data_IF_081961549973
#
_entry.id   IF_081961549973
#
_cell.length_a   1.000
_cell.length_b   1.000
_cell.length_c   1.000
_cell.angle_alpha   90.00
_cell.angle_beta   90.00
_cell.angle_gamma   90.00
#
_symmetry.space_group_name_H-M   'P 1'
#
loop_
_entity.id
_entity.type
_entity.pdbx_description
1 polymer ?
#
# COMPACT_ATOMS: atom_id res chain seq x y z
N UNK A 1 13.85 19.39 2.74
CA UNK A 1 14.07 17.82 2.84
C UNK A 1 12.77 17.25 2.69
N UNK A 2 12.30 16.46 1.30
CA UNK A 2 11.13 15.70 1.55
C UNK A 2 11.10 14.35 2.27
N UNK A 3 10.96 14.49 3.64
CA UNK A 3 10.91 13.26 4.64
C UNK A 3 9.97 12.46 3.53
N UNK A 4 10.72 10.96 3.68
CA UNK A 4 9.63 10.33 3.36
C UNK A 4 8.86 9.36 4.00
N UNK A 5 7.52 8.71 4.23
CA UNK A 5 7.02 8.26 5.26
C UNK A 5 7.93 6.84 5.22
N UNK A 6 8.83 6.20 4.91
CA UNK A 6 9.45 5.31 4.57
C UNK A 6 10.38 5.04 5.62
N UNK A 7 10.75 6.52 5.83
CA UNK A 7 11.91 6.64 7.19
C UNK A 7 11.27 6.50 8.30
N UNK A 8 10.60 6.90 8.50
CA UNK A 8 9.42 6.52 9.84
C UNK A 8 9.00 5.24 10.05
N UNK A 9 8.21 4.71 8.96
CA UNK A 9 7.85 3.45 9.16
C UNK A 9 9.06 2.36 9.41
N UNK A 10 8.86 2.05 10.75
CA UNK A 10 9.67 0.50 10.99
C UNK A 10 9.06 -0.75 9.75
N UNK A 11 10.20 -1.27 9.59
CA UNK A 11 10.11 -2.45 8.51
C UNK A 11 9.82 -3.62 9.46
N UNK A 12 8.58 -4.59 8.70
CA UNK A 12 8.05 -6.05 8.95
C UNK A 12 9.48 -6.93 8.57
N UNK A 13 9.80 -7.75 9.19
CA UNK A 13 11.06 -8.77 8.95
C UNK A 13 10.17 -10.09 8.28
N UNK A 14 10.60 -10.26 7.20
CA UNK A 14 10.39 -10.65 6.27
C UNK A 14 9.30 -10.21 4.94
N UNK A 15 9.22 -9.37 5.22
CA UNK A 15 8.02 -8.36 4.35
C UNK A 15 8.68 -7.41 3.23
N UNK A 16 8.37 -7.39 2.25
CA UNK A 16 8.53 -5.82 1.58
C UNK A 16 7.41 -5.31 2.03
N UNK A 17 8.02 -3.76 2.04
CA UNK A 17 6.68 -2.59 2.36
C UNK A 17 6.99 -1.96 0.94
N UNK A 18 5.68 -2.05 0.85
CA UNK A 18 5.13 -0.96 -0.49
C UNK A 18 4.19 0.22 0.47
N UNK A 19 4.59 1.52 0.70
CA UNK A 19 4.20 2.27 0.49
C UNK A 19 3.46 3.66 -0.26
N UNK A 20 2.63 3.88 -0.01
CA UNK A 20 1.53 4.91 -1.10
C UNK A 20 0.57 5.40 -1.06
N UNK A 21 0.04 6.63 -0.94
CA UNK A 21 -0.94 7.15 -0.71
C UNK A 21 -2.54 6.39 -1.16
N UNK A 22 -3.24 6.24 -0.35
CA UNK A 22 -4.76 5.74 -1.03
C UNK A 22 -5.92 6.81 -0.72
N UNK A 23 -6.85 6.33 -1.16
CA UNK A 23 -8.30 7.45 -0.88
C UNK A 23 -9.22 6.20 -0.50
N UNK A 24 -10.36 6.82 0.32
CA UNK A 24 -11.54 6.36 0.86
C UNK A 24 -12.08 5.17 -0.10
N UNK A 25 -11.78 5.00 -1.54
CA UNK A 25 -12.59 3.97 -2.06
C UNK A 25 -11.12 2.90 -2.39
N UNK A 26 -10.56 2.83 -1.73
CA UNK A 26 -9.57 1.81 -1.97
C UNK A 26 -8.53 1.48 -2.90
N UNK A 27 -8.40 2.60 -3.60
CA UNK A 27 -7.71 2.92 -4.79
C UNK A 27 -6.27 3.73 -4.59
N UNK A 28 -5.46 3.41 -5.36
CA UNK A 28 -4.26 4.03 -5.05
C UNK A 28 -4.13 5.71 -5.55
N UNK A 29 -3.33 6.46 -4.88
CA UNK A 29 -2.93 8.17 -5.36
C UNK A 29 -1.94 8.10 -5.44
N UNK A 30 -1.76 9.04 -6.83
CA UNK A 30 0.03 9.35 -7.01
C UNK A 30 0.46 10.66 -5.86
N UNK A 31 1.85 10.54 -6.02
CA UNK A 31 1.96 11.75 -4.55
C UNK A 31 2.00 12.98 -4.97
N UNK A 32 1.19 13.66 -4.38
CA UNK A 32 0.84 14.95 -5.25
C UNK A 32 1.86 16.06 -5.91
N UNK A 33 3.34 15.85 -5.53
CA UNK A 33 4.24 16.15 -6.18
C UNK A 33 5.23 14.98 -6.56
N UNK A 34 6.02 14.93 -7.88
CA UNK A 34 7.76 14.33 -8.07
C UNK A 34 8.72 15.21 -7.03
N UNK A 35 9.88 14.63 -6.97
CA UNK A 35 11.14 15.01 -6.44
C UNK A 35 11.45 16.28 -7.29
N UNK A 36 11.02 17.07 -8.43
CA UNK A 36 10.93 18.35 -9.09
C UNK A 36 9.82 19.11 -8.47
N UNK A 37 9.39 18.51 -7.82
CA UNK A 37 8.03 19.71 -7.51
C UNK A 37 6.78 19.72 -8.49
N UNK A 38 6.54 18.68 -9.20
CA UNK A 38 5.74 19.16 -10.19
C UNK A 38 4.84 18.29 -9.79
N UNK A 39 3.36 18.85 -9.77
CA UNK A 39 1.95 17.95 -9.52
C UNK A 39 1.59 16.85 -10.75
N UNK A 40 1.41 15.86 -10.29
CA UNK A 40 1.13 15.00 -10.48
C UNK A 40 -0.79 15.04 -10.79
N UNK A 41 -0.87 14.61 -12.31
CA UNK A 41 -2.18 14.71 -12.57
C UNK A 41 -2.97 14.18 -11.64
N UNK A 42 -4.60 14.75 -11.61
CA UNK A 42 -5.70 13.85 -11.28
C UNK A 42 -5.96 12.71 -11.53
N UNK A 43 -5.79 11.73 -10.44
CA UNK A 43 -5.85 10.24 -11.40
C UNK A 43 -5.60 9.34 -10.68
N UNK A 44 -6.87 8.28 -10.29
CA UNK A 44 -6.20 7.00 -9.46
C UNK A 44 -5.39 6.14 -10.25
N UNK A 45 -4.31 6.09 -9.80
CA UNK A 45 -3.05 4.81 -9.81
C UNK A 45 -3.94 3.40 -9.67
N UNK A 46 -4.01 2.80 -11.19
CA UNK A 46 -4.10 1.13 -11.55
C UNK A 46 -3.26 0.60 -10.54
N UNK A 47 -3.96 -0.43 -10.06
CA UNK A 47 -2.96 -1.64 -9.34
C UNK A 47 -2.28 -1.84 -10.12
N UNK A 48 -1.85 -2.56 -11.48
CA UNK A 48 -0.97 -2.91 -12.52
C UNK A 48 0.39 -1.68 -12.28
N UNK A 49 -0.05 -0.52 -12.48
CA UNK A 49 1.25 0.83 -12.19
C UNK A 49 2.43 -0.16 -10.57
N UNK A 50 1.43 -0.37 -9.45
CA UNK A 50 2.25 -0.84 -8.54
C UNK A 50 2.68 -2.14 -8.36
N UNK A 51 2.40 -3.11 -9.45
CA UNK A 51 2.79 -4.13 -9.32
C UNK A 51 3.99 -4.39 -10.32
N UNK A 52 4.03 -3.44 -11.24
CA UNK A 52 4.84 -3.05 -12.00
C UNK A 52 6.31 -2.74 -11.38
N UNK A 53 5.97 -1.87 -10.34
CA UNK A 53 6.99 -0.82 -9.94
C UNK A 53 7.90 -1.79 -8.94
N UNK A 54 6.97 -2.60 -7.80
CA UNK A 54 7.36 -3.77 -7.14
C UNK A 54 8.25 -4.65 -8.05
N UNK A 55 7.77 -5.15 -8.88
CA UNK A 55 8.48 -6.30 -10.11
C UNK A 55 10.00 -5.38 -10.63
N UNK A 56 9.85 -4.29 -11.16
CA UNK A 56 11.12 -3.73 -11.22
C UNK A 56 11.95 -3.07 -10.19
N UNK A 57 11.56 -3.06 -8.98
CA UNK A 57 12.54 -3.25 -7.66
C UNK A 57 13.61 -4.14 -7.64
N UNK A 58 14.78 -3.66 -7.90
CA UNK A 58 16.22 -4.81 -7.53
C UNK A 58 16.05 -4.91 -6.37
N UNK A 59 15.34 -4.21 -5.38
CA UNK A 59 15.66 -5.11 -4.15
C UNK A 59 14.82 -5.91 -3.36
N UNK A 60 13.58 -5.98 -4.40
CA UNK A 60 12.38 -7.28 -4.35
C UNK A 60 12.86 -8.55 -4.71
N UNK A 61 12.98 -9.62 -3.99
CA UNK A 61 13.35 -10.73 -4.45
C UNK A 61 11.86 -11.87 -4.38
N UNK A 62 10.66 -11.53 -4.13
CA UNK A 62 9.42 -12.46 -3.70
C UNK A 62 9.06 -12.40 -3.06
N UNK A 63 9.54 -11.31 -1.56
CA UNK A 63 8.67 -11.93 -0.69
C UNK A 63 7.24 -11.48 -0.36
N UNK A 64 6.42 -11.94 1.00
CA UNK A 64 5.56 -11.02 1.27
C UNK A 64 5.46 -9.46 1.18
N UNK A 65 3.95 -9.06 0.50
CA UNK A 65 3.90 -7.30 0.81
C UNK A 65 3.19 -6.96 1.95
N UNK A 66 3.89 -6.09 2.32
CA UNK A 66 3.27 -4.94 3.70
C UNK A 66 2.59 -4.03 2.88
N UNK A 67 1.53 -3.78 2.52
CA UNK A 67 0.62 -2.73 1.70
C UNK A 67 0.65 -1.81 2.49
N UNK A 68 0.76 -0.52 2.54
CA UNK A 68 0.90 0.02 3.43
C UNK A 68 0.30 1.67 2.61
N UNK A 69 -1.45 1.56 2.38
CA UNK A 69 -2.31 2.41 2.10
C UNK A 69 -3.63 2.22 1.94
N UNK A 70 -4.37 3.38 2.63
CA UNK A 70 -5.73 3.39 3.07
C UNK A 70 -6.33 2.38 2.34
N UNK A 71 -7.61 1.87 3.00
CA UNK A 71 -8.79 1.04 2.41
C UNK A 71 -8.04 0.08 1.46
N UNK A 72 -7.04 -0.47 1.30
CA UNK A 72 -6.30 -1.24 0.41
C UNK A 72 -7.00 -2.60 0.29
N UNK A 73 -7.23 -2.70 1.83
CA UNK A 73 -7.79 -3.94 2.12
C UNK A 73 -9.05 -4.49 2.13
N UNK A 74 -10.24 -3.09 2.17
CA UNK A 74 -11.10 -3.12 2.27
C UNK A 74 -12.14 -4.17 1.41
N UNK A 75 -13.16 -4.90 2.11
CA UNK A 75 -14.00 -5.73 0.93
C UNK A 75 -15.48 -4.43 1.02
N UNK A 76 -15.56 -4.15 0.21
CA UNK A 76 -17.45 -3.04 0.34
C UNK A 76 -18.62 -3.92 -0.15
N UNK A 77 -19.27 -4.11 1.33
CA UNK A 77 -20.67 -5.07 0.37
C UNK A 77 -21.62 -3.99 -0.75
N UNK A 78 -21.85 -4.58 -1.74
CA UNK A 78 -22.29 -3.97 -2.72
C UNK A 78 -21.37 -3.30 -3.47
N UNK A 79 -20.06 -3.21 -3.48
CA UNK A 79 -19.33 -2.95 -4.74
C UNK A 79 -18.88 -3.54 -5.37
N UNK A 80 -18.81 -4.15 -6.79
CA UNK A 80 -18.22 -5.32 -7.56
C UNK A 80 -17.31 -4.81 -7.70
N UNK A 81 -16.04 -5.36 -6.96
CA UNK A 81 -14.70 -5.52 -7.14
C UNK A 81 -13.75 -6.12 -6.41
N UNK A 82 -12.60 -6.67 -6.99
CA UNK A 82 -11.45 -7.20 -6.33
C UNK A 82 -10.75 -6.19 -5.41
N UNK A 83 -10.49 -6.08 -4.32
CA UNK A 83 -9.43 -5.17 -3.26
C UNK A 83 -8.59 -5.10 -4.13
N UNK A 84 -7.40 -4.06 -4.33
CA UNK A 84 -6.62 -3.45 -4.63
C UNK A 84 -5.51 -4.67 -4.21
N UNK A 85 -5.27 -5.08 -2.65
CA UNK A 85 -4.57 -6.12 -2.01
C UNK A 85 -4.61 -7.77 -2.50
N UNK A 86 -6.00 -7.97 -3.02
CA UNK A 86 -6.12 -9.44 -3.95
C UNK A 86 -5.59 -9.12 -5.02
N UNK A 87 -5.50 -7.90 -5.90
CA UNK A 87 -5.46 -7.79 -7.52
C UNK A 87 -3.91 -8.75 -6.97
N UNK A 88 -3.12 -7.47 -6.39
CA UNK A 88 -1.76 -7.34 -5.88
C UNK A 88 -1.24 -8.64 -5.79
N UNK A 89 -1.84 -9.90 -4.71
CA UNK A 89 -1.79 -11.32 -4.46
C UNK A 89 -2.17 -12.31 -5.35
N UNK A 90 -2.97 -11.85 -6.39
CA UNK A 90 -2.74 -12.91 -7.59
C UNK A 90 -1.65 -12.56 -8.67
N UNK A 91 -1.26 -11.21 -8.92
CA UNK A 91 -0.38 -10.52 -9.95
C UNK A 91 0.67 -11.52 -9.63
N UNK A 92 1.25 -11.00 -8.37
CA UNK A 92 2.97 -11.70 -7.57
C UNK A 92 2.59 -12.70 -7.32
N UNK A 93 2.14 -13.06 -7.40
CA UNK A 93 1.74 -14.76 -6.16
C UNK A 93 2.26 -14.85 -5.34
N UNK A 94 1.81 -13.89 -4.12
CA UNK A 94 2.24 -13.84 -2.81
C UNK A 94 1.40 -13.23 -2.04
N UNK A 95 1.59 -14.06 -0.68
CA UNK A 95 0.57 -13.10 0.21
C UNK A 95 0.49 -11.66 0.78
N UNK A 96 -0.31 -10.74 0.03
CA UNK A 96 -0.24 -9.08 0.66
C UNK A 96 -1.10 -8.85 1.94
N UNK A 97 -0.45 -8.21 3.08
CA UNK A 97 -1.25 -7.47 4.15
C UNK A 97 -1.25 -6.39 3.73
N UNK A 98 -2.72 -6.02 4.24
CA UNK A 98 -2.91 -4.71 3.77
C UNK A 98 -4.30 -4.28 4.85
N UNK A 99 -4.56 -2.49 5.08
CA UNK A 99 -5.23 -2.24 5.67
C UNK A 99 -6.59 -2.42 5.30
N UNK A 100 -7.81 -2.70 6.15
CA UNK A 100 -9.05 -2.61 5.68
C UNK A 100 -9.48 -0.50 6.13
N UNK A 101 -8.98 -0.20 6.63
CA UNK A 101 -9.38 1.46 6.84
C UNK A 101 -8.26 2.53 6.71
N UNK A 102 -8.21 3.29 7.01
CA UNK A 102 -7.10 4.35 7.09
C UNK A 102 -5.68 3.95 7.55
N UNK A 103 -4.25 4.30 7.28
CA UNK A 103 -3.23 3.67 7.48
C UNK A 103 -2.43 4.68 7.57
N UNK A 104 -1.61 4.70 8.88
CA UNK A 104 -0.39 5.76 9.04
C UNK A 104 0.48 5.70 10.29
N UNK A 105 1.51 6.71 9.39
CA UNK A 105 2.44 7.00 11.05
C UNK A 105 2.39 8.41 11.16
N UNK A 106 2.54 8.82 12.50
CA UNK A 106 2.38 10.16 12.83
C UNK A 106 3.97 10.71 12.70
N UNK A 107 4.51 12.24 11.95
CA UNK A 107 5.58 12.14 11.74
C UNK A 107 5.92 13.48 12.61
N UNK A 108 4.69 13.91 13.60
CA UNK A 108 5.31 14.09 15.29
C UNK A 108 5.86 13.13 16.10
N UNK A 109 6.10 11.69 16.15
CA UNK A 109 6.34 10.75 16.54
C UNK A 109 8.33 10.25 15.94
N UNK A 110 8.46 9.80 16.97
CA UNK A 110 10.05 9.13 16.42
C UNK A 110 9.79 8.29 15.12
N UNK A 111 11.22 8.30 14.23
CA UNK A 111 11.27 7.53 13.31
C UNK A 111 10.86 5.86 13.78
N UNK A 112 10.72 5.05 12.81
CA UNK A 112 10.65 3.85 13.74
C UNK A 112 9.44 3.15 13.71
N UNK A 113 7.94 3.67 13.51
CA UNK A 113 6.61 3.92 13.87
C UNK A 113 6.03 2.66 12.99
N UNK A 114 5.36 1.64 14.08
CA UNK A 114 4.81 0.96 13.44
C UNK A 114 3.47 1.57 13.05
N UNK A 115 3.21 1.00 11.83
CA UNK A 115 1.85 1.80 11.10
C UNK A 115 0.61 1.57 11.50
N UNK A 116 -0.44 2.50 11.61
CA UNK A 116 -1.23 1.97 12.79
C UNK A 116 -2.55 2.09 11.64
N UNK A 117 -3.87 1.41 11.94
CA UNK A 117 -4.83 1.02 11.28
C UNK A 117 -6.04 1.81 11.77
N UNK A 118 -6.47 3.01 11.82
CA UNK A 118 -7.33 3.67 12.31
C UNK A 118 -9.11 2.95 11.96
N UNK A 119 -9.85 4.27 12.78
CA UNK A 119 -11.36 3.49 12.78
C UNK A 119 -11.68 2.52 12.62
N UNK A 120 -11.09 1.84 14.06
CA UNK A 120 -11.44 0.53 14.44
C UNK A 120 -11.35 -0.65 12.75
N UNK A 121 -10.58 0.09 12.25
CA UNK A 121 -9.62 -1.16 11.07
C UNK A 121 -8.53 -1.94 11.45
N UNK A 122 -8.17 -2.74 10.88
CA UNK A 122 -7.75 -3.89 11.15
C UNK A 122 -6.38 -4.57 9.93
N UNK A 123 -5.13 -4.90 9.77
CA UNK A 123 -4.64 -5.82 9.25
C UNK A 123 -5.05 -6.70 8.77
N UNK A 124 -5.34 -7.10 7.51
CA UNK A 124 -5.97 -8.54 6.54
C UNK A 124 -5.17 -8.94 5.79
N UNK A 125 -4.67 -9.92 5.41
CA UNK A 125 -3.57 -10.61 4.64
C UNK A 125 -4.94 -11.27 3.79
N UNK A 126 -3.64 -10.76 2.29
CA UNK A 126 -4.89 -11.65 1.38
C UNK A 126 -3.85 -12.70 0.66
N UNK A 127 -4.33 -13.69 0.11
CA UNK A 127 -3.60 -14.70 -0.39
C UNK A 127 -4.13 -14.82 -1.93
N UNK A 128 -2.73 -15.41 -2.88
CA UNK A 128 -3.24 -15.19 -4.15
C UNK A 128 -4.30 -16.58 -4.03
N UNK A 129 -5.06 -16.95 -5.11
CA UNK A 129 -6.52 -17.22 -5.87
C UNK A 129 -5.82 -17.88 -6.89
N UNK A 130 -5.54 -18.99 -7.28
CA UNK A 130 -5.75 -19.30 -8.60
C UNK A 130 -7.14 -19.21 -9.13
N UNK A 131 -6.66 -18.40 -10.50
CA UNK A 131 -7.47 -18.06 -11.79
C UNK A 131 -7.75 -19.99 -13.02
#
# INVERSE_FOLDING_TARGET
>A
MTQLNREFTKRLDGYHDVIVHGNDKGFFMPGRKNAAGVDFPLGEVHPSHIIEAIRNNPSYRGEPIRLISCHTGRIRDGVAGTPAAQQLANELGVPVKAPTEEVGIYRSRPKGQEPEVQNGGYWRTFLPVAN
#
